data_IF_165722765560
#
_entry.id   IF_165722765560
#
_cell.length_a   1.000
_cell.length_b   1.000
_cell.length_c   1.000
_cell.angle_alpha   90.00
_cell.angle_beta   90.00
_cell.angle_gamma   90.00
#
_symmetry.space_group_name_H-M   'P 1'
#
loop_
_entity.id
_entity.type
_entity.pdbx_description
1 polymer ?
#
# COMPACT_ATOMS: atom_id res chain seq x y z
N UNK A 1 -3.12 -8.48 16.80
CA UNK A 1 -2.58 -9.34 15.86
C UNK A 1 -1.53 -8.58 15.16
N UNK A 2 -0.53 -8.84 13.78
CA UNK A 2 0.46 -7.71 13.62
C UNK A 2 -0.45 -6.82 12.35
N UNK A 3 0.20 -5.89 12.37
CA UNK A 3 -0.30 -4.49 11.52
C UNK A 3 -0.66 -5.33 9.98
N UNK A 4 -1.48 -5.49 8.65
CA UNK A 4 -0.94 -5.85 7.49
C UNK A 4 -1.60 -4.74 6.50
N UNK A 5 -1.28 -4.91 5.26
CA UNK A 5 -0.97 -3.42 4.50
C UNK A 5 -1.21 -4.47 3.07
N UNK A 6 -2.41 -3.48 2.59
CA UNK A 6 -2.83 -4.10 0.94
C UNK A 6 -2.14 -2.82 0.29
N UNK A 7 -1.35 -3.43 -0.65
CA UNK A 7 -0.87 -2.47 -1.38
C UNK A 7 -1.46 -2.27 -2.73
N UNK A 8 -2.24 -1.48 -2.72
CA UNK A 8 -2.86 -1.55 -4.55
C UNK A 8 -2.85 -0.58 -5.68
N UNK A 9 -2.41 -1.08 -6.71
CA UNK A 9 -1.29 -0.41 -7.87
C UNK A 9 -2.66 0.58 -8.74
N UNK A 10 -2.31 2.11 -8.67
CA UNK A 10 -3.57 2.93 -9.42
C UNK A 10 -3.08 2.46 -10.76
N UNK A 11 -3.99 2.47 -11.61
CA UNK A 11 -3.96 2.15 -12.87
C UNK A 11 -5.00 3.23 -13.66
N UNK A 12 -5.00 3.54 -14.94
CA UNK A 12 -6.06 4.12 -15.97
C UNK A 12 -7.53 3.25 -15.77
N UNK A 13 -7.62 2.37 -15.17
CA UNK A 13 -8.91 1.42 -14.84
C UNK A 13 -9.22 1.33 -13.45
N UNK A 14 -8.20 1.35 -12.35
CA UNK A 14 -9.04 2.03 -11.52
C UNK A 14 -7.77 2.80 -10.20
N UNK A 15 -8.17 3.93 -11.03
CA UNK A 15 -7.50 5.02 -10.36
C UNK A 15 -7.62 5.82 -9.16
N UNK A 16 -8.53 4.72 -8.41
CA UNK A 16 -8.73 4.78 -6.75
C UNK A 16 -7.87 3.89 -5.77
N UNK A 17 -7.55 2.86 -6.78
CA UNK A 17 -6.92 1.67 -5.79
C UNK A 17 -8.35 1.12 -5.03
N UNK A 18 -9.29 0.60 -5.65
CA UNK A 18 -10.67 0.35 -4.93
C UNK A 18 -10.91 -0.66 -4.98
N UNK A 19 -10.10 -1.62 -6.29
CA UNK A 19 -10.16 -3.12 -6.29
C UNK A 19 -9.40 -3.61 -5.49
N UNK A 20 -9.58 -4.06 -4.10
CA UNK A 20 -8.55 -4.61 -3.10
C UNK A 20 -8.64 -6.39 -3.23
N UNK A 21 -9.37 -6.83 -3.83
CA UNK A 21 -9.79 -8.29 -4.04
C UNK A 21 -8.72 -8.87 -4.18
N UNK A 22 -8.24 -8.75 -5.32
CA UNK A 22 -6.69 -9.94 -5.56
C UNK A 22 -5.46 -9.61 -4.59
N UNK A 23 -5.57 -8.09 -4.01
CA UNK A 23 -4.45 -7.87 -3.40
C UNK A 23 -3.63 -8.65 -2.49
N UNK A 24 -2.80 -9.14 -1.87
CA UNK A 24 -2.53 -9.99 -0.86
C UNK A 24 -2.32 -8.90 0.30
N UNK A 25 -2.33 -9.27 1.36
CA UNK A 25 -2.42 -8.65 2.49
C UNK A 25 -1.38 -8.91 3.42
N UNK A 26 -0.01 -7.65 3.09
CA UNK A 26 1.28 -8.30 3.61
C UNK A 26 1.50 -7.97 5.11
N UNK A 27 2.61 -8.21 5.36
CA UNK A 27 3.45 -7.60 6.74
C UNK A 27 4.07 -6.45 6.16
N UNK A 28 4.80 -5.64 6.90
CA UNK A 28 5.24 -4.52 6.84
C UNK A 28 6.29 -4.41 5.63
N UNK A 29 8.06 -5.24 6.07
CA UNK A 29 8.64 -5.85 5.53
C UNK A 29 7.99 -6.11 3.65
N UNK A 30 7.37 -6.92 3.64
CA UNK A 30 6.82 -7.34 2.32
C UNK A 30 5.73 -6.97 1.73
N UNK A 31 5.03 -5.72 2.08
CA UNK A 31 4.49 -4.54 1.53
C UNK A 31 5.39 -3.50 1.34
N UNK A 32 6.31 -3.40 2.14
CA UNK A 32 7.59 -2.14 1.96
C UNK A 32 8.34 -3.01 0.50
N UNK A 33 8.66 -3.97 -0.08
CA UNK A 33 9.20 -4.63 -1.06
C UNK A 33 8.43 -4.73 -2.36
N UNK A 34 6.74 -4.83 -2.29
CA UNK A 34 5.79 -4.62 -3.18
C UNK A 34 5.50 -3.02 -3.75
N UNK A 35 5.70 -1.77 -2.83
CA UNK A 35 5.46 -0.71 -2.98
C UNK A 35 6.86 -0.28 -3.62
N UNK A 36 8.15 -0.90 -3.59
CA UNK A 36 9.42 -0.54 -4.25
C UNK A 36 9.13 -0.94 -5.44
N UNK A 37 8.64 -2.33 -5.67
CA UNK A 37 7.93 -2.32 -7.30
C UNK A 37 7.45 -2.21 -7.62
N UNK A 38 6.86 -1.65 -7.59
CA UNK A 38 5.34 -0.35 -7.86
C UNK A 38 6.56 0.87 -8.30
N UNK A 39 7.21 1.25 -7.48
CA UNK A 39 8.00 2.89 -7.62
C UNK A 39 8.85 2.59 -8.97
N UNK A 40 9.74 1.85 -9.15
CA UNK A 40 10.44 1.06 -10.14
C UNK A 40 9.57 0.98 -11.10
N UNK A 41 8.44 0.41 -11.42
CA UNK A 41 7.65 0.70 -12.77
C UNK A 41 7.11 1.84 -12.40
N UNK A 42 6.77 3.07 -12.01
CA UNK A 42 7.05 4.26 -11.85
C UNK A 42 5.15 4.28 -11.86
N UNK A 43 4.74 3.41 -10.83
CA UNK A 43 3.67 3.25 -11.04
C UNK A 43 3.28 4.23 -9.45
N UNK A 44 1.99 4.83 -9.29
CA UNK A 44 1.57 5.02 -7.85
C UNK A 44 0.66 4.22 -7.16
N UNK A 45 0.56 3.81 -6.04
CA UNK A 45 -0.23 3.18 -5.84
C UNK A 45 -0.86 3.55 -3.88
N UNK A 46 -1.82 3.25 -3.79
CA UNK A 46 -2.58 3.15 -2.64
C UNK A 46 -2.53 2.09 -1.70
N UNK A 47 -2.36 2.38 -0.13
CA UNK A 47 -2.45 1.33 0.80
C UNK A 47 -3.32 1.02 1.92
N UNK A 48 -4.08 0.32 2.17
CA UNK A 48 -4.69 -0.11 3.01
C UNK A 48 -4.17 -0.49 4.19
N UNK A 49 -4.48 -0.10 5.26
CA UNK A 49 -3.75 -0.81 6.45
C UNK A 49 -4.63 -1.04 7.33
N UNK A 50 -4.42 -2.48 7.97
CA UNK A 50 -5.15 -3.04 8.74
C UNK A 50 -4.46 -2.93 10.27
N UNK A 51 -5.01 -2.59 11.11
CA UNK A 51 -4.08 -2.60 12.66
C UNK A 51 -3.76 -1.01 12.72
N UNK A 52 -2.75 -1.08 13.44
CA UNK A 52 -2.00 0.61 14.09
C UNK A 52 -0.98 0.26 13.10
N UNK A 53 -0.98 1.18 12.17
CA UNK A 53 0.41 1.57 11.25
C UNK A 53 1.30 2.52 12.03
N UNK A 54 2.52 1.91 12.23
CA UNK A 54 3.49 3.17 12.54
C UNK A 54 4.43 4.62 11.84
N UNK A 55 3.84 5.82 12.71
CA UNK A 55 3.99 6.30 11.55
C UNK A 55 5.58 6.47 10.69
N UNK A 56 6.17 5.88 11.22
CA UNK A 56 7.99 5.71 10.39
C UNK A 56 7.15 5.03 8.87
N UNK A 57 6.22 3.56 9.43
CA UNK A 57 6.26 2.92 8.41
C UNK A 57 4.98 3.46 7.63
N UNK A 58 3.77 4.26 7.27
CA UNK A 58 3.49 4.96 6.67
C UNK A 58 4.06 5.84 5.86
N UNK A 59 5.00 6.99 6.46
CA UNK A 59 6.15 7.21 6.18
C UNK A 59 6.75 6.64 4.79
N UNK A 60 7.44 5.63 4.92
CA UNK A 60 8.62 4.88 4.32
C UNK A 60 7.26 4.60 2.88
N UNK A 61 6.39 4.44 2.84
CA UNK A 61 5.03 3.96 2.03
C UNK A 61 5.58 5.27 0.88
N UNK A 62 4.45 6.16 1.90
CA UNK A 62 4.48 7.93 0.93
C UNK A 62 5.81 8.15 0.52
N UNK A 63 7.08 7.70 0.58
CA UNK A 63 8.18 8.24 0.31
C UNK A 63 8.26 7.31 -0.91
N UNK A 64 7.74 6.19 -0.80
CA UNK A 64 7.40 5.10 -2.27
C UNK A 64 6.49 5.44 -3.64
N UNK A 65 6.02 6.32 -3.37
CA UNK A 65 4.52 7.04 -4.04
C UNK A 65 3.15 6.65 -3.57
N UNK A 66 3.02 6.20 -2.32
CA UNK A 66 1.83 5.81 -2.04
C UNK A 66 1.25 7.13 -1.66
N UNK A 67 -0.01 7.19 -2.68
CA UNK A 67 -1.28 8.10 -2.56
C UNK A 67 -1.78 8.76 -1.30
N UNK A 68 -2.19 7.66 -0.84
CA UNK A 68 -2.88 7.66 0.86
C UNK A 68 -2.53 6.37 1.20
N UNK A 69 -2.67 6.21 2.47
CA UNK A 69 -3.00 5.29 3.25
C UNK A 69 -3.83 5.46 4.11
N UNK A 70 -5.02 4.25 4.01
CA UNK A 70 -6.51 4.34 4.52
C UNK A 70 -6.37 3.33 6.05
N UNK A 71 -7.13 3.28 6.76
CA UNK A 71 -7.38 3.03 7.76
C UNK A 71 -8.51 1.72 7.56
N UNK A 72 -8.36 0.13 7.03
CA UNK A 72 -9.37 -0.73 7.10
C UNK A 72 -10.02 -0.89 8.37
N UNK A 73 -11.64 -0.37 8.27
CA UNK A 73 -12.61 0.10 9.30
C UNK A 73 -13.34 -2.05 9.01
#
# INVERSE_FOLDING_TARGET
>A
MPTTYQIVALSALDPEGTDTRDEPKLVFPDALKMAQGLKDQGKAFRVFADGEPSGDQLQALRDLGAVEVLPTI
#
